data_IF_453610257173
#
_entry.id   IF_453610257173
#
_cell.length_a   1.000
_cell.length_b   1.000
_cell.length_c   1.000
_cell.angle_alpha   90.00
_cell.angle_beta   90.00
_cell.angle_gamma   90.00
#
_symmetry.space_group_name_H-M   'P 1'
#
loop_
_entity.id
_entity.type
_entity.pdbx_description
1 polymer ?
#
# COMPACT_ATOMS: atom_id res chain seq x y z
N UNK A 1 11.75 73.57 -9.63
CA UNK A 1 11.70 72.46 -8.70
C UNK A 1 10.59 72.30 -7.98
N UNK A 2 9.72 71.10 -8.49
CA UNK A 2 8.45 70.68 -7.81
C UNK A 2 7.91 69.40 -7.76
N UNK A 3 8.89 68.63 -7.63
CA UNK A 3 8.96 67.46 -7.37
C UNK A 3 9.04 66.40 -6.53
N UNK A 4 9.56 67.07 -5.21
CA UNK A 4 9.90 66.66 -4.33
C UNK A 4 8.73 66.30 -3.29
N UNK A 5 7.59 67.10 -3.43
CA UNK A 5 7.00 67.13 -2.33
C UNK A 5 5.61 66.28 -2.61
N UNK A 6 5.33 65.51 -3.50
CA UNK A 6 4.65 64.83 -4.12
C UNK A 6 4.74 63.09 -3.51
N UNK A 7 6.17 62.29 -2.66
CA UNK A 7 6.37 61.77 -2.53
C UNK A 7 5.94 61.26 -1.34
N UNK A 8 5.51 61.99 -0.22
CA UNK A 8 5.65 62.04 1.41
C UNK A 8 4.12 61.32 1.69
N UNK A 9 3.29 62.13 0.51
CA UNK A 9 1.78 61.63 0.93
C UNK A 9 0.76 59.92 0.44
N UNK A 10 2.60 59.42 -0.47
CA UNK A 10 1.69 58.18 -0.78
C UNK A 10 1.99 57.01 0.32
N UNK A 11 2.87 57.28 1.26
CA UNK A 11 2.85 56.45 2.51
C UNK A 11 2.17 56.40 3.84
N UNK A 12 1.08 56.99 3.52
CA UNK A 12 0.20 56.83 4.58
C UNK A 12 -1.10 56.62 4.52
N UNK A 13 -1.97 55.70 3.62
CA UNK A 13 -3.38 55.00 3.76
C UNK A 13 -2.94 53.70 3.35
N UNK A 14 -2.34 52.72 4.35
CA UNK A 14 -2.66 51.33 4.69
C UNK A 14 -2.71 50.83 6.14
N UNK A 15 -3.80 51.77 6.69
CA UNK A 15 -4.06 51.20 8.34
C UNK A 15 -5.26 50.08 7.88
N UNK A 16 -5.29 49.11 8.52
CA UNK A 16 -6.34 48.06 8.99
C UNK A 16 -6.97 47.29 7.14
N UNK A 17 -6.01 46.25 6.59
CA UNK A 17 -6.34 45.18 6.46
C UNK A 17 -6.03 44.02 7.43
N UNK A 18 -7.04 44.03 8.77
CA UNK A 18 -7.39 42.86 9.64
C UNK A 18 -6.87 41.09 9.00
N UNK A 19 -5.80 40.93 9.39
CA UNK A 19 -5.02 40.01 8.91
C UNK A 19 -5.75 38.84 9.92
N UNK A 20 -6.66 38.56 9.65
CA UNK A 20 -7.64 37.53 10.50
C UNK A 20 -7.46 36.48 9.68
N UNK A 21 -6.15 35.45 9.58
CA UNK A 21 -5.68 34.12 10.07
C UNK A 21 -6.27 33.73 10.98
N UNK A 22 -7.64 32.95 10.48
CA UNK A 22 -8.30 32.01 11.36
C UNK A 22 -7.13 30.71 11.32
N UNK A 23 -6.47 30.57 12.15
CA UNK A 23 -5.94 28.99 12.50
C UNK A 23 -6.95 28.30 12.77
N UNK A 24 -7.23 27.55 11.16
CA UNK A 24 -8.17 26.53 11.41
C UNK A 24 -7.24 25.54 12.07
N UNK A 25 -7.06 25.06 13.42
CA UNK A 25 -6.46 23.64 13.93
C UNK A 25 -7.65 22.27 13.05
N UNK A 26 -6.49 22.07 11.82
CA UNK A 26 -7.23 20.69 11.44
C UNK A 26 -6.53 20.12 12.46
N UNK A 27 -7.74 19.23 13.35
CA UNK A 27 -7.84 18.15 14.18
C UNK A 27 -8.06 17.05 13.13
N UNK A 28 -7.19 15.79 12.45
CA UNK A 28 -6.78 15.00 11.85
C UNK A 28 -7.57 13.94 12.08
N UNK A 29 -9.39 13.79 12.60
CA UNK A 29 -9.86 12.87 13.53
C UNK A 29 -10.47 11.79 12.57
N UNK A 30 -10.03 11.62 11.41
CA UNK A 30 -10.44 10.56 10.77
C UNK A 30 -9.22 10.29 9.61
N UNK A 31 -8.09 10.07 10.45
CA UNK A 31 -6.77 9.42 9.52
C UNK A 31 -6.61 8.03 10.04
N UNK A 32 -7.71 7.14 9.71
CA UNK A 32 -7.63 5.71 9.18
C UNK A 32 -6.44 5.64 8.77
N UNK A 33 -5.50 5.31 9.22
CA UNK A 33 -3.90 4.78 9.35
C UNK A 33 -3.81 3.67 8.60
N UNK A 34 -4.35 3.18 7.33
CA UNK A 34 -3.96 2.57 6.01
C UNK A 34 -2.59 2.55 6.10
N UNK A 35 -1.72 2.23 6.78
CA UNK A 35 -0.46 1.84 6.57
C UNK A 35 -0.22 0.28 6.89
N UNK A 36 0.57 0.00 5.81
CA UNK A 36 0.30 -2.14 6.62
C UNK A 36 2.35 -1.39 6.60
N UNK A 37 1.98 -2.28 8.21
CA UNK A 37 3.83 -2.10 8.61
C UNK A 37 4.75 -3.21 8.37
N UNK A 38 5.38 -2.73 6.94
CA UNK A 38 6.20 -3.69 6.52
C UNK A 38 7.58 -3.76 7.16
N UNK A 39 7.43 -4.55 7.57
CA UNK A 39 9.02 -5.83 8.41
C UNK A 39 10.06 -5.98 7.75
N UNK A 40 11.06 -5.39 7.60
CA UNK A 40 12.49 -5.41 6.36
C UNK A 40 12.77 -6.91 6.78
N UNK A 41 13.04 -7.40 5.30
CA UNK A 41 13.16 -8.77 5.91
C UNK A 41 11.85 -10.21 5.80
N UNK A 42 10.62 -9.18 5.86
CA UNK A 42 9.51 -10.22 5.60
C UNK A 42 9.32 -10.39 3.86
N UNK A 43 9.59 -11.51 3.29
CA UNK A 43 10.27 -11.92 2.39
C UNK A 43 8.94 -13.14 2.12
N UNK A 44 8.28 -13.89 3.18
CA UNK A 44 7.76 -14.41 2.93
C UNK A 44 6.04 -14.50 3.14
N UNK A 45 5.12 -15.04 2.25
CA UNK A 45 3.83 -14.80 2.50
C UNK A 45 3.06 -16.43 2.55
N UNK A 46 2.81 -17.00 3.50
CA UNK A 46 1.80 -17.80 3.54
C UNK A 46 0.55 -17.50 3.47
N UNK A 47 -0.14 -19.20 2.72
CA UNK A 47 -1.44 -18.68 2.54
C UNK A 47 -2.20 -20.18 2.49
N UNK A 48 -3.48 -20.32 2.48
CA UNK A 48 -4.22 -21.68 2.11
C UNK A 48 -4.93 -21.42 1.04
N UNK A 49 -5.24 -22.22 0.16
CA UNK A 49 -6.09 -22.39 -1.10
C UNK A 49 -6.96 -23.43 -0.51
N UNK A 50 -8.28 -23.33 -0.74
CA UNK A 50 -9.38 -24.39 -0.43
C UNK A 50 -10.01 -24.42 -1.84
N UNK A 51 -10.11 -26.18 -2.35
CA UNK A 51 -11.04 -26.26 -3.20
C UNK A 51 -12.05 -27.50 -2.93
N UNK A 52 -13.38 -27.52 -3.36
CA UNK A 52 -14.09 -29.05 -3.17
C UNK A 52 -13.31 -30.35 -3.55
N UNK A 53 -12.54 -29.90 -4.81
CA UNK A 53 -11.38 -31.08 -5.25
C UNK A 53 -10.20 -30.64 -5.43
N UNK A 54 -9.06 -31.52 -5.19
CA UNK A 54 -7.46 -31.52 -5.28
C UNK A 54 -7.91 -30.34 -6.13
N UNK A 55 -8.24 -31.27 -8.08
CA UNK A 55 -7.76 -30.50 -8.49
C UNK A 55 -8.21 -29.13 -8.84
N UNK A 56 -9.20 -28.73 -7.99
CA UNK A 56 -9.54 -27.25 -8.03
C UNK A 56 -8.32 -26.70 -7.64
N UNK A 57 -8.31 -26.82 -6.55
CA UNK A 57 -7.18 -25.94 -5.26
C UNK A 57 -6.07 -26.07 -6.15
N UNK A 58 -5.15 -27.35 -6.98
CA UNK A 58 -4.08 -26.85 -7.73
C UNK A 58 -4.57 -25.86 -9.29
N UNK A 59 -5.58 -26.07 -9.37
CA UNK A 59 -5.51 -25.03 -10.60
C UNK A 59 -5.02 -23.29 -9.97
N UNK A 60 -6.04 -23.33 -9.02
CA UNK A 60 -6.33 -21.90 -8.22
C UNK A 60 -4.58 -21.87 -8.05
N UNK A 61 -3.67 -22.43 -7.23
CA UNK A 61 -2.46 -22.75 -7.35
C UNK A 61 -1.17 -22.46 -8.47
N UNK A 62 -1.52 -23.01 -9.44
CA UNK A 62 -1.26 -22.83 -10.79
C UNK A 62 -1.22 -21.26 -11.33
N UNK A 63 -2.36 -20.98 -11.27
CA UNK A 63 -2.36 -19.62 -11.47
C UNK A 63 -1.75 -18.47 -10.65
N UNK A 64 -1.43 -18.79 -9.37
CA UNK A 64 -0.46 -17.96 -7.73
C UNK A 64 0.69 -18.22 -8.13
N UNK A 65 1.21 -19.44 -8.58
CA UNK A 65 2.64 -19.87 -8.75
C UNK A 65 3.15 -18.98 -10.50
N UNK A 66 1.77 -19.02 -11.62
CA UNK A 66 2.42 -18.32 -12.84
C UNK A 66 2.45 -17.07 -12.50
N UNK A 67 1.74 -16.08 -11.54
CA UNK A 67 2.18 -14.86 -10.81
C UNK A 67 2.93 -14.44 -10.86
N UNK A 68 3.39 -15.58 -9.96
CA UNK A 68 4.74 -15.38 -8.73
C UNK A 68 5.68 -15.32 -9.46
N UNK A 69 5.91 -16.28 -10.69
CA UNK A 69 6.95 -16.40 -11.81
C UNK A 69 6.84 -15.06 -12.64
N UNK A 70 5.76 -14.27 -13.16
CA UNK A 70 5.71 -13.21 -13.54
C UNK A 70 6.48 -11.91 -12.56
N UNK A 71 6.49 -11.85 -11.68
CA UNK A 71 6.90 -10.56 -10.43
C UNK A 71 8.27 -10.97 -10.31
N UNK A 72 9.02 -12.34 -9.91
CA UNK A 72 10.36 -12.28 -9.54
C UNK A 72 11.20 -14.30 -10.31
N UNK A 73 12.08 -13.63 -10.72
CA UNK A 73 12.82 -15.24 -11.41
C UNK A 73 13.13 -15.90 -10.27
N UNK A 74 13.16 -15.70 -8.93
CA UNK A 74 13.51 -16.42 -7.83
C UNK A 74 12.85 -16.79 -6.99
N UNK A 75 11.32 -16.58 -6.66
CA UNK A 75 10.30 -16.95 -5.98
C UNK A 75 10.38 -18.49 -5.74
N UNK A 76 10.15 -18.84 -3.97
CA UNK A 76 10.31 -20.44 -4.13
C UNK A 76 9.44 -20.44 -3.42
N UNK A 77 8.65 -21.70 -4.08
CA UNK A 77 7.19 -22.06 -3.68
C UNK A 77 7.44 -23.52 -2.84
N UNK A 78 6.74 -23.60 -1.75
CA UNK A 78 6.44 -24.84 -0.80
C UNK A 78 5.15 -25.01 -0.67
N UNK A 79 4.44 -26.58 -0.99
CA UNK A 79 3.37 -26.69 -0.80
C UNK A 79 2.72 -27.62 0.11
N UNK A 80 1.97 -27.76 0.94
CA UNK A 80 1.42 -29.00 1.58
C UNK A 80 0.12 -28.95 1.28
N UNK A 81 -0.18 -30.38 0.57
CA UNK A 81 -1.94 -30.51 0.28
C UNK A 81 -2.77 -31.84 1.29
N UNK A 82 -3.38 -31.15 2.37
CA UNK A 82 -4.34 -31.58 2.97
C UNK A 82 -5.62 -31.96 2.51
N UNK A 83 -5.78 -33.72 2.65
CA UNK A 83 -7.59 -33.92 2.50
C UNK A 83 -8.41 -33.48 3.76
N UNK A 84 -9.44 -32.85 4.06
CA UNK A 84 -10.09 -33.50 4.82
C UNK A 84 -11.80 -33.78 4.33
N UNK A 85 -12.40 -34.42 5.14
CA UNK A 85 -14.30 -34.96 4.80
C UNK A 85 -14.79 -33.79 4.10
N UNK A 86 -14.88 -33.47 2.71
CA UNK A 86 -15.97 -33.11 1.78
C UNK A 86 -14.94 -31.55 1.27
N UNK A 87 -13.36 -31.29 1.62
CA UNK A 87 -12.89 -30.29 0.92
C UNK A 87 -11.19 -30.22 1.15
N UNK A 88 -10.55 -30.49 0.07
CA UNK A 88 -8.68 -30.14 0.19
C UNK A 88 -8.46 -28.71 0.66
N UNK A 89 -7.57 -28.62 0.93
CA UNK A 89 -6.33 -27.49 1.60
C UNK A 89 -5.29 -27.73 0.74
N UNK A 90 -4.34 -26.37 0.06
CA UNK A 90 -3.18 -26.61 -0.19
C UNK A 90 -2.82 -25.46 0.50
N UNK A 91 -1.88 -25.64 1.84
CA UNK A 91 -1.11 -24.58 2.64
C UNK A 91 0.46 -24.39 1.48
N UNK A 92 0.38 -22.73 1.07
CA UNK A 92 1.43 -22.78 0.34
C UNK A 92 2.26 -21.87 1.08
N UNK A 93 3.66 -21.59 0.69
CA UNK A 93 4.46 -20.47 1.01
C UNK A 93 5.32 -20.15 -0.04
N UNK A 94 5.67 -18.35 -0.20
CA UNK A 94 5.51 -18.20 -1.06
C UNK A 94 6.95 -17.16 -1.04
N UNK A 95 8.35 -17.76 -1.22
CA UNK A 95 9.40 -16.88 -0.72
C UNK A 95 9.96 -15.96 -1.80
N UNK A 96 10.24 -14.83 -1.70
CA UNK A 96 10.30 -14.20 -2.71
C UNK A 96 12.17 -13.70 -1.97
N UNK A 97 12.64 -12.81 -3.05
CA UNK A 97 14.05 -12.41 -2.67
C UNK A 97 13.85 -11.00 -1.87
N UNK A 98 12.65 -10.30 -2.05
CA UNK A 98 12.74 -8.80 -1.25
C UNK A 98 11.13 -8.76 -1.40
N UNK A 99 11.19 -7.74 -0.08
CA UNK A 99 9.57 -7.41 0.40
C UNK A 99 9.03 -6.60 -0.86
N UNK A 100 9.46 -5.90 -1.53
CA UNK A 100 8.84 -5.73 -2.85
C UNK A 100 8.06 -6.24 -3.77
N UNK A 101 8.98 -7.40 -3.82
CA UNK A 101 8.12 -8.55 -4.76
C UNK A 101 6.67 -8.89 -4.06
N UNK A 102 7.11 -9.71 -2.95
CA UNK A 102 6.06 -9.92 -1.91
C UNK A 102 4.72 -8.79 -2.12
N UNK A 103 4.78 -7.65 -1.84
CA UNK A 103 3.92 -6.59 -1.27
C UNK A 103 3.46 -6.44 -3.17
N UNK A 104 4.05 -6.46 -4.69
CA UNK A 104 3.06 -6.63 -5.67
C UNK A 104 2.67 -7.93 -6.02
N UNK A 105 3.04 -8.76 -5.68
CA UNK A 105 2.31 -10.23 -5.43
C UNK A 105 1.05 -9.97 -4.86
N UNK A 106 0.78 -9.79 -3.70
CA UNK A 106 -0.36 -9.98 -2.50
C UNK A 106 -1.24 -8.57 -3.19
N UNK A 107 -0.58 -7.44 -3.73
CA UNK A 107 -1.64 -6.34 -4.88
C UNK A 107 -2.53 -7.18 -6.04
N UNK A 108 -1.90 -8.10 -6.23
CA UNK A 108 -2.25 -8.37 -7.42
C UNK A 108 -3.19 -10.00 -7.10
N UNK A 109 -3.27 -10.25 -6.15
CA UNK A 109 -4.22 -11.23 -5.40
C UNK A 109 -5.55 -10.59 -4.39
N UNK A 110 -5.24 -9.32 -4.58
CA UNK A 110 -6.21 -8.39 -4.03
C UNK A 110 -7.45 -8.07 -5.65
#
# INVERSE_FOLDING_TARGET
MQLAESREQALNRRADMDNTTTELEVVADHCLEIGEVIIPGDTHLEMTVEGSTEQQANDQLVWMEALASSISDHCTIRKTVNHQPGSVTIDAMFDFDCTAEKLIFELYLR
#
